data_IF_991950356226
#
_entry.id   IF_991950356226
#
_cell.length_a   1.000
_cell.length_b   1.000
_cell.length_c   1.000
_cell.angle_alpha   90.00
_cell.angle_beta   90.00
_cell.angle_gamma   90.00
#
_symmetry.space_group_name_H-M   'P 1'
#
loop_
_entity.id
_entity.type
_entity.pdbx_description
1 polymer ?
#
# COMPACT_ATOMS: atom_id res chain seq x y z
N UNK A 1 -38.89 -54.34 50.87
CA UNK A 1 -39.54 -53.05 51.48
C UNK A 1 -38.63 -52.42 52.38
N UNK A 2 -37.40 -51.07 52.55
CA UNK A 2 -37.23 -50.14 53.68
C UNK A 2 -37.92 -50.72 55.39
N UNK A 3 -36.88 -50.43 55.97
CA UNK A 3 -35.53 -49.34 56.17
C UNK A 3 -35.54 -49.49 57.62
N UNK A 4 -34.19 -48.99 58.26
CA UNK A 4 -33.39 -48.42 59.35
C UNK A 4 -33.40 -48.94 60.64
N UNK A 5 -32.75 -48.86 61.38
CA UNK A 5 -31.18 -47.89 61.26
C UNK A 5 -30.41 -48.01 62.31
N UNK A 6 -29.25 -48.27 62.65
CA UNK A 6 -28.63 -48.66 64.41
C UNK A 6 -28.01 -47.10 64.87
N UNK A 7 -27.94 -47.49 66.02
CA UNK A 7 -27.77 -46.60 67.05
C UNK A 7 -26.24 -46.35 67.55
N UNK A 8 -25.36 -45.30 68.05
CA UNK A 8 -25.47 -45.68 69.72
C UNK A 8 -24.16 -44.07 69.91
N UNK A 9 -24.31 -44.35 71.67
CA UNK A 9 -23.45 -42.82 72.11
C UNK A 9 -22.07 -43.08 73.31
N UNK A 10 -21.58 -42.11 73.08
CA UNK A 10 -20.79 -41.25 74.35
C UNK A 10 -19.39 -42.33 74.38
N UNK A 11 -18.25 -41.43 74.37
CA UNK A 11 -17.50 -41.29 75.55
C UNK A 11 -16.36 -42.06 76.37
N UNK A 12 -15.10 -42.12 75.93
CA UNK A 12 -13.94 -42.31 77.02
C UNK A 12 -12.09 -41.63 76.62
N UNK A 13 -11.83 -41.29 77.58
CA UNK A 13 -10.37 -40.57 77.22
C UNK A 13 -9.65 -40.86 78.08
N UNK A 14 -8.14 -40.59 78.62
CA UNK A 14 -6.63 -40.45 77.83
C UNK A 14 -5.60 -41.22 77.19
N UNK A 15 -4.87 -41.24 77.38
CA UNK A 15 -3.07 -41.08 77.51
C UNK A 15 -2.05 -41.62 76.28
N UNK A 16 -1.10 -41.50 76.64
CA UNK A 16 0.38 -40.83 75.27
C UNK A 16 1.36 -41.99 75.36
N UNK A 17 1.83 -42.64 74.44
CA UNK A 17 3.46 -43.29 74.27
C UNK A 17 3.72 -42.89 73.58
N UNK A 18 5.31 -42.65 73.04
CA UNK A 18 6.18 -42.39 71.82
C UNK A 18 6.72 -43.20 71.16
N UNK A 19 7.34 -42.74 69.80
CA UNK A 19 8.20 -43.86 69.13
C UNK A 19 7.95 -44.85 67.81
N UNK A 20 7.88 -45.49 67.29
CA UNK A 20 9.74 -45.21 66.04
C UNK A 20 9.09 -44.98 64.58
N UNK A 21 9.89 -44.39 64.26
CA UNK A 21 10.47 -44.29 62.14
C UNK A 21 10.05 -45.42 61.58
N UNK A 22 8.90 -45.63 60.15
CA UNK A 22 9.67 -44.89 59.26
C UNK A 22 8.81 -44.31 57.76
N UNK A 23 8.59 -42.98 57.30
CA UNK A 23 8.16 -43.09 55.78
C UNK A 23 7.54 -42.25 55.49
N UNK A 24 7.58 -41.48 54.73
CA UNK A 24 6.67 -40.81 53.16
C UNK A 24 5.60 -39.73 53.45
N UNK A 25 5.08 -38.78 52.40
CA UNK A 25 4.45 -37.60 52.67
C UNK A 25 4.72 -36.52 53.34
N UNK A 26 5.40 -35.37 52.56
CA UNK A 26 5.39 -34.05 53.16
C UNK A 26 4.19 -32.95 52.20
N UNK A 27 3.69 -33.07 52.74
CA UNK A 27 2.35 -31.75 52.99
C UNK A 27 2.73 -30.41 52.97
N UNK A 28 2.84 -29.68 51.70
CA UNK A 28 3.03 -27.90 51.42
C UNK A 28 2.75 -27.19 53.30
N UNK A 29 3.58 -25.80 53.31
CA UNK A 29 3.56 -24.87 54.35
C UNK A 29 3.90 -24.08 52.89
N UNK A 30 3.03 -22.75 53.06
CA UNK A 30 3.27 -21.51 52.04
C UNK A 30 3.93 -20.72 53.08
N UNK A 31 4.88 -20.03 52.14
CA UNK A 31 6.13 -19.13 52.69
C UNK A 31 5.82 -17.42 53.85
N UNK A 32 5.96 -16.89 54.45
CA UNK A 32 6.76 -15.89 54.13
C UNK A 32 8.10 -15.28 54.60
N UNK A 33 8.32 -14.63 52.90
CA UNK A 33 9.52 -13.62 52.52
C UNK A 33 10.53 -13.27 52.92
N UNK A 34 11.57 -13.22 53.05
CA UNK A 34 12.73 -12.33 52.37
C UNK A 34 14.06 -13.19 51.78
N UNK A 35 14.37 -12.94 50.71
CA UNK A 35 15.58 -12.60 50.10
C UNK A 35 15.76 -11.73 49.06
N UNK A 36 16.63 -10.90 48.30
CA UNK A 36 16.69 -9.77 47.39
C UNK A 36 16.13 -9.77 45.95
N UNK A 37 15.60 -8.86 45.23
CA UNK A 37 15.23 -8.82 44.17
C UNK A 37 16.11 -9.65 43.26
N UNK A 38 16.48 -11.38 42.14
CA UNK A 38 16.96 -10.90 41.33
C UNK A 38 16.55 -10.11 40.16
N UNK A 39 17.15 -9.79 39.10
CA UNK A 39 16.58 -8.98 38.07
C UNK A 39 15.89 -9.70 37.39
N UNK A 40 14.82 -8.85 36.69
CA UNK A 40 13.55 -9.75 35.63
C UNK A 40 14.55 -10.21 34.46
N UNK A 41 14.92 -11.81 33.99
CA UNK A 41 15.13 -11.98 32.97
C UNK A 41 14.47 -11.40 31.34
N UNK A 42 14.88 -11.03 30.90
CA UNK A 42 13.94 -10.03 29.61
C UNK A 42 14.03 -11.84 28.61
N UNK A 43 12.49 -11.21 28.42
CA UNK A 43 12.22 -12.50 27.55
C UNK A 43 13.00 -12.33 25.86
N UNK A 44 13.86 -13.70 25.72
CA UNK A 44 13.91 -14.09 24.54
C UNK A 44 13.79 -13.50 23.39
N UNK A 45 14.17 -12.54 22.72
CA UNK A 45 13.64 -12.34 21.80
C UNK A 45 13.97 -12.91 20.14
N UNK A 46 13.34 -13.38 19.23
CA UNK A 46 13.69 -14.41 18.39
C UNK A 46 14.96 -13.59 17.39
N UNK A 47 16.36 -14.10 17.36
CA UNK A 47 17.56 -13.63 16.67
C UNK A 47 17.63 -13.26 15.14
N UNK A 48 16.80 -12.83 14.58
CA UNK A 48 16.51 -12.29 13.27
C UNK A 48 16.76 -10.80 13.22
N UNK A 49 17.73 -9.74 13.73
CA UNK A 49 18.26 -8.99 13.88
C UNK A 49 18.54 -8.58 12.66
N UNK A 50 17.91 -7.14 12.13
CA UNK A 50 18.63 -7.17 10.23
C UNK A 50 18.77 -5.25 10.45
N UNK A 51 19.95 -4.71 9.74
CA UNK A 51 20.00 -3.50 9.26
C UNK A 51 18.78 -2.96 8.49
N UNK A 52 18.14 -3.55 7.68
CA UNK A 52 16.95 -3.61 6.89
C UNK A 52 15.43 -3.68 7.52
N UNK A 53 14.84 -2.75 8.27
CA UNK A 53 12.85 -2.75 8.42
C UNK A 53 12.81 -2.90 7.34
N UNK A 54 11.64 -4.00 7.45
CA UNK A 54 10.33 -3.53 6.54
C UNK A 54 8.89 -3.35 7.27
N UNK A 55 8.13 -2.61 6.26
CA UNK A 55 7.39 -1.62 6.93
C UNK A 55 6.33 -2.06 6.47
N UNK A 56 4.74 -2.31 6.75
CA UNK A 56 3.82 -2.34 6.30
C UNK A 56 2.36 -1.52 6.61
N UNK A 57 1.38 -2.06 6.02
CA UNK A 57 0.04 -1.29 6.45
C UNK A 57 0.12 0.63 5.72
N UNK A 58 1.44 0.87 5.04
CA UNK A 58 1.70 2.18 4.53
C UNK A 58 0.18 2.66 3.88
N UNK A 59 -0.31 4.21 3.53
CA UNK A 59 -1.11 5.10 2.95
C UNK A 59 -0.89 4.83 1.95
N UNK A 60 -1.78 3.97 0.88
CA UNK A 60 -2.02 3.65 -0.40
C UNK A 60 -1.97 4.98 -1.24
N UNK A 61 -2.89 5.92 -1.09
CA UNK A 61 -3.01 7.21 -1.86
C UNK A 61 -2.04 8.28 -1.89
N UNK A 62 -0.88 7.86 -0.90
CA UNK A 62 0.24 9.00 -1.15
C UNK A 62 1.22 9.37 -2.09
N UNK A 63 1.68 9.88 -2.85
CA UNK A 63 3.07 10.44 -3.81
C UNK A 63 3.40 9.31 -3.19
N UNK A 64 4.76 8.03 -3.98
CA UNK A 64 5.82 6.94 -3.08
C UNK A 64 6.89 8.37 -2.75
N UNK A 65 7.01 9.40 -3.79
CA UNK A 65 8.51 10.37 -3.16
C UNK A 65 8.17 11.21 -1.80
N UNK A 66 6.52 11.23 -1.54
CA UNK A 66 6.39 11.86 -0.57
C UNK A 66 6.43 10.67 0.81
N UNK A 67 6.06 9.78 0.56
CA UNK A 67 6.44 8.47 1.71
C UNK A 67 7.50 8.43 1.75
N UNK A 68 8.78 8.50 0.69
CA UNK A 68 9.98 8.06 1.32
C UNK A 68 10.52 9.35 2.09
N UNK A 69 10.63 10.37 1.18
CA UNK A 69 10.86 11.68 2.61
C UNK A 69 10.33 11.38 4.05
N UNK A 70 8.89 11.34 4.29
CA UNK A 70 8.49 11.07 5.64
C UNK A 70 9.56 9.86 6.34
N UNK A 71 8.89 9.41 5.87
CA UNK A 71 9.74 8.02 5.97
C UNK A 71 11.38 7.80 6.24
N UNK A 72 12.42 8.92 5.36
CA UNK A 72 13.51 8.97 5.78
C UNK A 72 13.66 10.44 6.95
N UNK A 73 12.66 11.00 6.59
CA UNK A 73 12.59 12.06 7.90
C UNK A 73 12.54 11.79 9.08
N UNK A 74 11.30 10.95 9.58
CA UNK A 74 10.61 9.64 10.66
C UNK A 74 12.11 8.89 11.04
N UNK A 75 13.18 8.49 10.54
CA UNK A 75 13.88 7.15 10.54
C UNK A 75 15.17 7.78 10.97
N UNK A 76 15.22 8.86 10.56
CA UNK A 76 16.73 9.81 10.85
C UNK A 76 16.94 10.11 12.20
N UNK A 77 16.43 10.29 12.97
CA UNK A 77 16.06 10.13 14.70
C UNK A 77 16.63 9.32 15.12
N UNK A 78 16.94 7.81 14.63
CA UNK A 78 17.17 6.63 15.34
C UNK A 78 18.60 5.99 14.97
N UNK A 79 18.92 6.83 13.21
CA UNK A 79 20.70 6.59 12.68
C UNK A 79 20.11 7.07 11.51
N UNK A 80 21.79 6.58 10.58
CA UNK A 80 21.85 7.01 9.46
C UNK A 80 20.95 5.86 8.97
N UNK A 81 20.45 6.60 8.08
CA UNK A 81 19.54 5.87 6.46
C UNK A 81 19.91 5.66 5.33
N UNK A 82 20.50 4.58 4.62
CA UNK A 82 21.05 4.82 3.65
C UNK A 82 20.30 4.78 2.21
N UNK A 83 19.31 3.95 2.53
CA UNK A 83 18.14 3.90 1.20
C UNK A 83 16.32 3.57 1.51
N UNK A 84 15.83 4.00 1.20
CA UNK A 84 14.21 3.99 1.61
C UNK A 84 13.37 3.50 0.13
N UNK A 85 13.62 2.05 0.14
CA UNK A 85 12.66 1.54 -1.18
C UNK A 85 11.43 1.12 -1.00
N UNK A 86 10.86 2.26 -1.77
CA UNK A 86 9.20 2.01 -1.86
C UNK A 86 8.70 2.07 -3.18
N UNK A 87 7.71 1.25 -3.28
CA UNK A 87 6.76 1.07 -4.89
C UNK A 87 5.16 1.15 -4.73
N UNK A 88 4.68 1.61 -5.77
CA UNK A 88 2.90 1.24 -5.70
C UNK A 88 2.57 0.37 -6.47
N UNK A 89 3.23 -0.67 -7.43
CA UNK A 89 3.17 -2.29 -7.67
C UNK A 89 1.70 -2.50 -6.81
N UNK A 90 1.40 -3.63 -7.30
CA UNK A 90 0.22 -4.23 -6.57
C UNK A 90 0.54 -5.16 -6.17
N UNK A 91 1.83 -5.64 -5.82
CA UNK A 91 2.29 -6.51 -4.65
C UNK A 91 3.03 -5.79 -3.66
N UNK A 92 3.64 -4.58 -3.59
CA UNK A 92 4.57 -3.53 -3.14
C UNK A 92 3.80 -2.34 -2.85
N UNK A 93 2.75 -2.15 -3.10
CA UNK A 93 2.06 -1.05 -2.34
C UNK A 93 1.92 -0.88 -0.82
N UNK A 94 1.46 0.05 0.11
CA UNK A 94 1.63 -0.21 1.50
C UNK A 94 2.52 -0.29 1.78
N UNK A 95 3.68 -1.19 1.50
CA UNK A 95 4.88 -1.89 1.76
C UNK A 95 5.98 -0.78 1.98
N UNK A 96 7.01 -0.82 1.95
CA UNK A 96 8.47 -0.05 2.15
C UNK A 96 9.64 -0.77 2.79
N UNK A 97 10.78 -0.71 2.79
CA UNK A 97 12.11 -1.21 2.98
C UNK A 97 12.79 0.06 3.35
N UNK A 98 12.80 0.32 4.86
CA UNK A 98 14.14 1.04 5.15
C UNK A 98 15.26 0.78 5.61
N UNK A 99 16.66 1.43 5.22
CA UNK A 99 17.92 0.05 5.61
C UNK A 99 18.71 1.58 6.28
N UNK A 100 19.40 0.91 7.91
CA UNK A 100 20.06 1.61 8.15
C UNK A 100 21.46 1.06 8.27
N UNK A 101 22.69 2.28 8.84
CA UNK A 101 23.79 1.85 9.23
C UNK A 101 24.35 0.63 9.89
N UNK A 102 23.09 0.65 11.01
CA UNK A 102 23.62 -0.11 12.06
C UNK A 102 22.50 -0.81 12.49
N UNK A 103 22.65 -2.20 12.90
CA UNK A 103 21.72 -2.83 13.44
C UNK A 103 20.69 -2.27 14.78
N UNK A 104 21.87 -1.15 15.86
CA UNK A 104 21.38 -1.23 17.19
C UNK A 104 20.07 -0.07 16.43
N UNK A 105 20.20 1.22 15.64
CA UNK A 105 19.42 2.10 14.98
C UNK A 105 18.25 1.42 14.84
N UNK A 106 18.50 0.17 14.16
CA UNK A 106 17.31 -0.71 13.40
C UNK A 106 16.29 -1.04 14.42
N UNK A 107 16.85 -1.66 15.25
CA UNK A 107 16.27 -2.28 16.75
C UNK A 107 15.45 -1.20 17.32
N UNK A 108 16.69 0.21 17.31
CA UNK A 108 15.56 0.81 18.04
C UNK A 108 14.42 1.68 18.23
N UNK A 109 14.72 1.84 16.10
CA UNK A 109 13.30 2.03 15.61
C UNK A 109 12.33 1.49 15.24
N UNK A 110 12.58 -0.16 15.32
CA UNK A 110 11.39 -0.75 15.31
C UNK A 110 10.38 -0.94 16.84
N UNK A 111 11.24 -0.64 18.02
CA UNK A 111 10.74 -0.37 19.39
C UNK A 111 10.01 0.62 19.87
N UNK A 112 10.80 1.71 18.88
CA UNK A 112 9.76 3.41 19.09
C UNK A 112 8.64 3.58 18.09
N UNK A 113 8.64 3.35 16.75
CA UNK A 113 7.79 3.56 15.74
C UNK A 113 6.68 2.68 15.31
N UNK A 114 6.93 1.35 16.03
CA UNK A 114 5.77 0.78 15.60
C UNK A 114 4.57 0.83 16.18
N UNK A 115 3.40 1.25 15.28
CA UNK A 115 2.41 1.23 15.69
C UNK A 115 2.36 2.86 15.18
N UNK A 116 2.99 3.59 14.63
CA UNK A 116 2.98 5.13 14.39
C UNK A 116 2.30 5.50 13.80
N UNK A 117 1.11 6.59 13.77
CA UNK A 117 -0.01 6.88 12.82
C UNK A 117 1.11 7.38 11.57
N UNK A 118 1.04 7.13 10.17
CA UNK A 118 1.57 7.77 9.47
C UNK A 118 0.66 8.14 8.49
N UNK A 119 -0.17 9.16 7.66
CA UNK A 119 -0.71 9.64 7.31
C UNK A 119 -1.88 8.75 7.73
N UNK A 120 -2.50 8.76 8.45
CA UNK A 120 -4.22 8.13 9.04
C UNK A 120 -4.29 6.65 9.00
N UNK A 121 -2.67 5.42 9.06
CA UNK A 121 -2.60 4.63 9.03
C UNK A 121 -1.56 4.22 9.88
N UNK A 122 -1.88 3.57 11.33
CA UNK A 122 -0.58 3.12 11.86
C UNK A 122 0.56 1.96 11.41
N UNK A 123 1.61 2.42 11.23
CA UNK A 123 2.35 1.33 10.40
C UNK A 123 2.64 0.35 11.02
N UNK A 124 2.92 -0.82 10.45
CA UNK A 124 3.82 -2.31 10.77
C UNK A 124 4.86 -1.94 10.64
N UNK A 125 5.85 -2.45 11.22
CA UNK A 125 7.47 -2.62 11.29
C UNK A 125 7.69 -4.29 11.46
N UNK A 126 8.50 -4.50 11.11
CA UNK A 126 9.75 -6.49 11.49
C UNK A 126 11.19 -5.80 10.79
N UNK A 127 11.68 -7.18 10.90
CA UNK A 127 12.86 -6.94 10.37
C UNK A 127 12.80 -7.57 8.96
N UNK A 128 13.48 -7.34 8.26
CA UNK A 128 13.42 -7.30 6.67
C UNK A 128 14.47 -9.05 6.80
N UNK A 129 13.81 -9.98 5.91
CA UNK A 129 14.36 -11.84 5.70
C UNK A 129 15.48 -11.28 5.02
N UNK A 130 15.70 -10.30 4.14
CA UNK A 130 16.87 -10.39 3.49
C UNK A 130 17.71 -9.04 3.76
N UNK A 131 19.03 -8.87 3.82
CA UNK A 131 19.59 -7.64 3.73
C UNK A 131 19.31 -7.30 2.39
N UNK A 132 19.24 -5.82 2.27
CA UNK A 132 19.14 -4.63 1.92
C UNK A 132 20.39 -4.68 1.02
N UNK A 133 20.41 -4.03 -0.41
CA UNK A 133 21.41 -4.09 -1.70
C UNK A 133 22.81 -2.87 -1.10
N UNK A 134 21.73 -1.92 -0.23
CA UNK A 134 22.82 -0.47 0.01
C UNK A 134 23.52 -1.39 1.71
N UNK A 135 23.07 -2.37 2.34
CA UNK A 135 23.56 -2.69 3.31
C UNK A 135 24.66 -3.30 2.99
N UNK A 136 24.44 -4.42 1.72
CA UNK A 136 25.34 -5.04 1.08
C UNK A 136 26.51 -4.50 0.49
N UNK A 137 26.11 -3.20 -0.37
CA UNK A 137 27.21 -2.77 -0.74
C UNK A 137 28.36 -1.77 0.41
N UNK A 138 27.80 -1.63 1.40
CA UNK A 138 28.50 -1.08 2.59
C UNK A 138 29.48 -2.12 3.15
N UNK A 139 29.01 -2.88 3.36
CA UNK A 139 29.23 -3.91 4.67
C UNK A 139 30.35 -4.94 3.45
N UNK A 140 30.14 -5.40 2.53
CA UNK A 140 30.81 -6.60 1.49
C UNK A 140 30.65 -5.70 -0.02
N UNK A 141 31.22 -4.74 -0.20
CA UNK A 141 31.67 -3.80 -1.09
C UNK A 141 32.10 -4.89 -2.72
N UNK A 142 33.15 -5.71 -2.50
CA UNK A 142 33.13 -6.47 -3.79
C UNK A 142 32.57 -7.40 -3.54
N UNK A 143 31.66 -8.07 -2.76
CA UNK A 143 30.79 -8.78 -3.09
C UNK A 143 29.18 -8.60 -4.04
N UNK A 144 29.22 -7.08 -3.32
CA UNK A 144 28.05 -6.58 -4.10
C UNK A 144 27.51 -6.96 -5.75
N UNK A 145 28.42 -6.95 -6.75
CA UNK A 145 28.07 -7.14 -7.76
C UNK A 145 27.43 -8.90 -8.11
N UNK A 146 28.18 -9.50 -7.11
CA UNK A 146 27.61 -10.65 -7.34
C UNK A 146 26.33 -10.88 -6.50
N UNK A 147 26.25 -10.11 -5.72
CA UNK A 147 24.49 -10.42 -4.84
C UNK A 147 23.30 -9.45 -5.60
N UNK A 148 24.07 -8.64 -6.53
CA UNK A 148 23.38 -7.84 -7.42
C UNK A 148 22.76 -8.74 -8.62
N UNK A 149 23.86 -9.39 -9.29
CA UNK A 149 23.31 -10.11 -10.22
C UNK A 149 22.39 -11.24 -10.31
N UNK A 150 22.76 -12.28 -9.33
CA UNK A 150 21.76 -13.08 -8.24
C UNK A 150 20.71 -12.78 -8.35
N UNK A 151 20.45 -11.44 -7.23
CA UNK A 151 18.84 -10.95 -7.29
C UNK A 151 18.19 -10.75 -8.03
N UNK A 152 18.75 -9.94 -8.85
CA UNK A 152 18.22 -9.90 -10.50
C UNK A 152 17.90 -10.80 -11.29
N UNK A 153 18.78 -11.73 -11.56
CA UNK A 153 18.48 -13.14 -12.06
C UNK A 153 17.10 -14.07 -11.55
N UNK A 154 17.32 -14.01 -9.72
CA UNK A 154 16.01 -14.48 -8.99
C UNK A 154 15.00 -13.79 -9.42
N UNK A 155 14.86 -12.22 -9.60
CA UNK A 155 14.12 -11.74 -10.15
C UNK A 155 13.43 -11.59 -11.45
N UNK A 156 14.07 -11.84 -12.42
CA UNK A 156 13.99 -12.37 -13.66
C UNK A 156 13.22 -13.53 -13.68
N UNK A 157 13.36 -14.96 -12.88
CA UNK A 157 12.91 -16.01 -12.89
C UNK A 157 11.38 -15.59 -12.22
N UNK A 158 11.40 -15.43 -11.16
CA UNK A 158 10.35 -15.09 -10.47
C UNK A 158 8.88 -14.26 -11.77
N UNK A 159 9.69 -13.46 -12.28
CA UNK A 159 8.66 -12.68 -13.46
C UNK A 159 8.03 -13.08 -14.29
N UNK A 160 8.66 -14.43 -14.41
CA UNK A 160 7.59 -15.46 -15.29
C UNK A 160 6.79 -16.76 -14.39
N UNK A 161 7.27 -16.57 -13.71
CA UNK A 161 6.74 -17.92 -12.86
C UNK A 161 4.90 -17.53 -12.16
N UNK A 162 5.20 -15.97 -12.29
CA UNK A 162 4.35 -15.57 -11.23
C UNK A 162 2.85 -15.35 -11.14
N UNK A 163 2.00 -16.75 -10.86
CA UNK A 163 0.83 -17.15 -11.30
C UNK A 163 -0.74 -15.62 -11.52
N UNK A 164 -0.22 -14.54 -10.69
CA UNK A 164 -1.08 -13.49 -11.43
C UNK A 164 -0.68 -13.03 -12.82
N UNK A 165 0.27 -13.43 -13.48
CA UNK A 165 0.92 -12.89 -14.76
C UNK A 165 0.79 -13.90 -15.66
N UNK A 166 0.37 -15.31 -15.11
CA UNK A 166 -0.20 -16.11 -16.03
C UNK A 166 -1.63 -16.08 -15.88
N UNK A 167 -2.20 -15.55 -15.32
CA UNK A 167 -3.33 -15.62 -15.27
C UNK A 167 -4.33 -14.50 -16.16
N UNK A 168 -2.84 -13.50 -15.94
CA UNK A 168 -3.47 -12.33 -16.90
C UNK A 168 -2.78 -12.62 -18.35
N UNK A 169 -2.00 -13.40 -18.48
CA UNK A 169 -1.05 -13.68 -20.01
C UNK A 169 -2.79 -15.02 -20.32
N UNK A 170 -2.82 -16.00 -20.07
CA UNK A 170 -3.80 -16.95 -20.30
C UNK A 170 -5.65 -16.32 -20.42
N UNK A 171 -5.76 -15.29 -19.67
CA UNK A 171 -7.00 -14.40 -20.09
C UNK A 171 -7.03 -13.76 -21.58
N UNK A 172 -5.82 -13.60 -21.61
CA UNK A 172 -5.37 -12.67 -23.11
C UNK A 172 -5.19 -13.60 -24.43
N UNK A 173 -4.30 -14.89 -23.63
CA UNK A 173 -4.65 -15.59 -25.22
C UNK A 173 -6.00 -16.48 -25.18
N UNK A 174 -6.56 -16.33 -24.20
CA UNK A 174 -8.02 -16.96 -24.16
C UNK A 174 -8.94 -16.10 -25.35
N UNK A 175 -8.78 -14.86 -25.23
CA UNK A 175 -9.13 -14.08 -25.69
C UNK A 175 -8.61 -13.50 -27.39
N UNK A 176 -7.37 -14.37 -27.55
CA UNK A 176 -6.97 -14.64 -29.09
C UNK A 176 -7.58 -15.96 -29.74
N UNK A 177 -7.74 -16.96 -28.72
CA UNK A 177 -8.55 -17.96 -29.65
C UNK A 177 -10.12 -18.05 -29.86
N UNK A 178 -10.95 -17.48 -29.66
CA UNK A 178 -12.22 -16.93 -30.14
C UNK A 178 -12.68 -16.84 -31.43
N UNK A 179 -11.70 -16.57 -32.53
CA UNK A 179 -12.05 -16.50 -33.60
C UNK A 179 -12.88 -15.47 -34.20
N UNK A 180 -12.58 -14.24 -33.94
CA UNK A 180 -12.76 -13.11 -34.84
C UNK A 180 -11.61 -12.64 -35.30
N UNK A 181 -11.79 -12.41 -37.09
CA UNK A 181 -10.59 -12.26 -37.37
C UNK A 181 -10.00 -11.10 -37.38
N UNK A 182 -8.34 -11.37 -37.56
CA UNK A 182 -6.94 -9.88 -37.39
C UNK A 182 -7.60 -9.08 -38.24
N UNK A 183 -7.75 -8.13 -37.50
CA UNK A 183 -7.62 -6.50 -37.63
C UNK A 183 -6.28 -5.88 -37.21
N UNK A 184 -5.11 -4.83 -37.78
CA UNK A 184 -4.32 -4.27 -36.87
C UNK A 184 -4.60 -3.91 -35.39
N UNK A 185 -3.75 -4.85 -34.58
CA UNK A 185 -3.97 -4.29 -32.82
C UNK A 185 -4.32 -3.26 -32.53
N UNK A 186 -5.81 -3.49 -31.70
CA UNK A 186 -7.09 -2.61 -30.86
C UNK A 186 -5.25 -1.95 -30.23
N UNK A 187 -5.43 -0.54 -30.51
CA UNK A 187 -4.36 0.21 -29.26
C UNK A 187 -5.38 -0.41 -28.11
N UNK A 188 -4.37 0.12 -26.99
CA UNK A 188 -5.42 -0.46 -25.63
C UNK A 188 -6.43 -0.09 -25.26
N UNK A 189 -7.84 -0.64 -25.48
CA UNK A 189 -8.97 0.07 -25.24
C UNK A 189 -9.06 1.11 -24.34
N UNK A 190 -8.64 2.14 -24.81
CA UNK A 190 -9.16 3.48 -23.67
C UNK A 190 -10.55 3.44 -23.12
N UNK A 191 -10.33 3.23 -21.99
CA UNK A 191 -11.46 2.88 -20.79
C UNK A 191 -12.04 3.95 -20.83
N UNK A 192 -12.92 4.25 -21.93
CA UNK A 192 -13.95 5.26 -21.95
C UNK A 192 -15.02 5.05 -20.99
N UNK A 193 -14.58 5.34 -19.59
CA UNK A 193 -15.41 5.69 -18.78
C UNK A 193 -16.25 6.84 -19.44
N UNK A 194 -17.47 6.38 -19.59
CA UNK A 194 -18.51 7.08 -20.45
C UNK A 194 -18.17 8.32 -20.03
N UNK A 195 -18.41 8.94 -20.88
CA UNK A 195 -18.09 10.74 -20.99
C UNK A 195 -18.75 11.68 -19.61
N UNK A 196 -20.25 10.69 -19.74
CA UNK A 196 -21.13 11.44 -18.73
C UNK A 196 -20.31 11.23 -17.33
N UNK A 197 -19.67 10.50 -16.76
CA UNK A 197 -19.19 10.39 -15.29
C UNK A 197 -17.44 10.88 -15.09
N UNK A 198 -17.45 11.82 -16.23
CA UNK A 198 -16.00 12.62 -15.82
C UNK A 198 -16.34 13.70 -14.97
N UNK A 199 -16.30 13.71 -13.57
CA UNK A 199 -16.02 14.63 -12.69
C UNK A 199 -16.01 16.24 -13.40
N UNK A 200 -16.75 17.11 -12.90
CA UNK A 200 -16.18 18.81 -13.77
C UNK A 200 -15.00 19.35 -13.13
N UNK A 201 -14.68 19.81 -14.51
CA UNK A 201 -13.15 20.52 -14.72
C UNK A 201 -13.38 21.38 -15.67
N UNK A 202 -12.70 22.56 -15.37
CA UNK A 202 -12.75 24.25 -15.68
C UNK A 202 -12.26 24.37 -17.65
N UNK A 203 -11.60 22.75 -17.36
CA UNK A 203 -11.06 22.55 -18.94
C UNK A 203 -11.72 21.24 -19.76
N UNK A 204 -12.85 22.34 -20.67
CA UNK A 204 -13.14 21.05 -21.92
C UNK A 204 -12.35 20.87 -22.88
N UNK A 205 -12.89 19.23 -23.34
CA UNK A 205 -12.35 18.86 -24.26
C UNK A 205 -13.49 18.47 -25.49
N UNK A 206 -12.93 18.97 -26.47
CA UNK A 206 -13.61 19.44 -27.93
C UNK A 206 -13.05 17.98 -28.87
N UNK A 207 -14.30 17.03 -29.20
CA UNK A 207 -13.64 16.00 -30.03
C UNK A 207 -14.69 16.10 -31.57
N UNK A 208 -14.75 15.61 -32.19
CA UNK A 208 -15.31 15.79 -33.69
C UNK A 208 -15.30 17.35 -34.22
N UNK A 209 -14.20 17.69 -34.03
CA UNK A 209 -14.10 19.10 -34.79
C UNK A 209 -13.98 19.21 -36.01
N UNK A 210 -14.60 19.64 -37.51
CA UNK A 210 -14.06 19.97 -38.72
C UNK A 210 -12.87 20.13 -38.57
N UNK A 211 -12.06 20.26 -40.24
CA UNK A 211 -10.78 20.38 -40.20
C UNK A 211 -10.77 22.02 -40.80
N UNK A 212 -12.29 22.76 -40.86
CA UNK A 212 -12.46 23.88 -41.43
C UNK A 212 -12.11 25.00 -40.23
N UNK A 213 -12.51 24.51 -39.07
CA UNK A 213 -12.85 25.51 -37.76
C UNK A 213 -11.53 26.00 -37.49
N UNK A 214 -11.41 27.27 -37.27
CA UNK A 214 -10.22 27.97 -36.62
C UNK A 214 -10.81 28.40 -35.17
N UNK A 215 -9.46 28.81 -34.65
CA UNK A 215 -9.09 28.85 -33.65
C UNK A 215 -9.98 30.38 -32.83
N UNK A 216 -10.48 31.04 -34.04
CA UNK A 216 -10.95 32.35 -33.50
C UNK A 216 -12.86 32.15 -33.79
N UNK A 217 -13.51 30.85 -34.52
CA UNK A 217 -14.31 30.75 -34.42
C UNK A 217 -15.01 30.19 -33.15
N UNK A 218 -14.02 29.24 -32.79
CA UNK A 218 -14.54 28.46 -31.23
C UNK A 218 -14.07 29.44 -30.37
N UNK A 219 -13.06 30.67 -30.27
CA UNK A 219 -13.31 31.58 -29.53
C UNK A 219 -14.73 32.54 -28.95
N UNK A 220 -15.07 32.76 -30.66
CA UNK A 220 -16.53 33.24 -30.65
C UNK A 220 -17.65 32.53 -29.94
N UNK A 221 -17.60 30.81 -30.36
CA UNK A 221 -18.41 30.51 -29.88
C UNK A 221 -18.57 30.35 -28.32
N UNK A 222 -17.64 30.48 -27.84
CA UNK A 222 -17.07 29.88 -26.48
C UNK A 222 -17.56 31.17 -25.45
N UNK A 223 -17.45 32.38 -26.20
CA UNK A 223 -17.08 33.64 -25.49
C UNK A 223 -18.50 34.17 -25.24
N UNK A 224 -19.26 33.36 -25.60
CA UNK A 224 -20.65 33.53 -25.34
C UNK A 224 -21.04 33.59 -23.48
N UNK A 225 -20.37 32.20 -23.31
CA UNK A 225 -20.20 31.99 -22.13
C UNK A 225 -19.40 32.92 -20.58
N UNK A 226 -19.50 33.54 -19.80
CA UNK A 226 -18.21 33.53 -18.65
C UNK A 226 -17.14 33.04 -18.61
N UNK A 227 -16.26 33.96 -18.34
CA UNK A 227 -14.89 33.33 -17.65
C UNK A 227 -14.39 32.25 -18.38
N UNK A 228 -14.52 32.33 -19.84
CA UNK A 228 -13.66 31.91 -20.69
C UNK A 228 -12.25 32.20 -20.53
N UNK A 229 -10.78 31.63 -20.67
CA UNK A 229 -9.41 31.35 -20.01
C UNK A 229 -8.78 31.37 -21.85
N UNK A 230 -8.85 30.30 -21.78
CA UNK A 230 -7.63 29.80 -23.04
C UNK A 230 -8.80 29.08 -24.66
N UNK A 231 -8.55 29.15 -25.16
CA UNK A 231 -8.39 28.00 -26.49
C UNK A 231 -7.54 27.57 -27.35
N UNK A 232 -7.00 26.23 -27.00
CA UNK A 232 -6.28 25.91 -27.46
C UNK A 232 -6.20 24.55 -28.15
N UNK A 233 -6.00 24.62 -29.60
CA UNK A 233 -5.97 23.84 -30.92
C UNK A 233 -4.69 23.06 -30.79
N UNK A 234 -5.07 21.77 -31.04
CA UNK A 234 -3.70 20.56 -31.62
C UNK A 234 -2.61 21.24 -32.75
N UNK A 235 -2.13 21.29 -33.03
CA UNK A 235 -1.98 21.37 -34.52
C UNK A 235 -1.78 19.76 -35.35
N UNK A 236 -1.23 19.08 -34.23
CA UNK A 236 -0.84 17.47 -34.73
C UNK A 236 -2.64 16.95 -34.96
N UNK A 237 -3.56 17.49 -34.41
CA UNK A 237 -4.94 16.70 -34.54
C UNK A 237 -5.96 17.68 -34.22
N UNK A 238 -6.14 18.49 -36.14
CA UNK A 238 -7.84 19.29 -36.30
C UNK A 238 -8.59 18.91 -35.47
N UNK A 239 -9.00 17.39 -35.48
CA UNK A 239 -10.37 17.25 -35.01
C UNK A 239 -10.72 17.12 -33.47
N UNK A 240 -9.70 18.16 -32.82
CA UNK A 240 -9.28 18.28 -31.26
C UNK A 240 -9.06 19.80 -31.10
N UNK A 241 -9.56 19.69 -29.98
CA UNK A 241 -9.42 20.88 -29.22
C UNK A 241 -9.72 21.14 -27.90
N UNK A 242 -8.66 21.78 -26.76
CA UNK A 242 -9.65 22.03 -25.65
C UNK A 242 -9.48 24.02 -25.17
N UNK A 243 -10.49 24.06 -24.45
CA UNK A 243 -10.74 25.28 -24.14
C UNK A 243 -11.15 25.41 -22.49
N UNK A 244 -10.30 26.20 -22.00
CA UNK A 244 -10.25 26.31 -20.80
C UNK A 244 -10.96 27.78 -19.84
N UNK A 245 -11.92 27.32 -18.86
CA UNK A 245 -12.39 28.57 -18.39
C UNK A 245 -11.90 28.99 -17.08
N UNK A 246 -11.89 29.96 -15.95
CA UNK A 246 -11.44 29.84 -15.18
C UNK A 246 -12.33 29.15 -13.35
N UNK A 247 -13.65 28.90 -13.95
CA UNK A 247 -14.55 28.38 -13.15
C UNK A 247 -15.14 27.02 -13.72
N UNK A 248 -15.26 26.08 -12.94
CA UNK A 248 -15.67 25.06 -12.90
C UNK A 248 -17.66 24.90 -13.69
N UNK A 249 -18.13 25.94 -12.75
CA UNK A 249 -19.86 26.10 -13.49
C UNK A 249 -19.94 26.76 -14.31
N UNK A 250 -19.03 27.51 -15.09
CA UNK A 250 -19.17 28.20 -16.89
C UNK A 250 -18.87 26.82 -17.38
N UNK A 251 -17.78 26.21 -17.29
CA UNK A 251 -17.37 25.56 -17.73
C UNK A 251 -18.69 24.16 -18.15
N UNK A 252 -19.26 23.92 -17.26
CA UNK A 252 -20.32 23.12 -16.86
C UNK A 252 -21.87 23.37 -17.96
N UNK A 253 -21.67 24.64 -17.71
CA UNK A 253 -23.10 25.75 -18.60
C UNK A 253 -22.40 25.37 -20.01
N UNK A 254 -21.40 26.12 -20.24
CA UNK A 254 -20.78 25.47 -21.86
C UNK A 254 -20.77 24.53 -22.19
N UNK A 255 -20.48 23.35 -21.24
CA UNK A 255 -20.44 22.33 -22.19
C UNK A 255 -21.79 21.85 -22.37
N UNK A 256 -22.88 21.53 -21.27
CA UNK A 256 -24.18 21.23 -21.71
C UNK A 256 -25.18 22.10 -22.81
N UNK A 257 -24.89 23.30 -22.75
CA UNK A 257 -25.16 23.83 -24.12
C UNK A 257 -24.74 23.77 -25.43
N UNK A 258 -23.56 23.34 -25.81
CA UNK A 258 -22.81 22.99 -26.74
C UNK A 258 -22.32 22.13 -27.17
N UNK A 259 -22.57 20.39 -26.25
CA UNK A 259 -22.88 19.46 -26.74
C UNK A 259 -23.76 18.78 -27.68
N UNK A 260 -22.96 18.47 -28.77
CA UNK A 260 -24.06 17.80 -29.53
C UNK A 260 -24.31 19.49 -31.04
N UNK A 261 -23.22 20.49 -30.67
CA UNK A 261 -23.67 21.57 -31.43
C UNK A 261 -23.15 21.01 -32.98
N UNK A 262 -23.49 21.50 -33.59
CA UNK A 262 -23.53 21.39 -35.34
C UNK A 262 -22.48 22.74 -35.95
N UNK A 263 -21.68 23.11 -36.17
CA UNK A 263 -20.58 24.11 -36.28
C UNK A 263 -21.01 24.20 -38.04
N UNK A 264 -20.68 23.58 -38.55
CA UNK A 264 -20.74 23.38 -40.25
C UNK A 264 -21.87 22.59 -40.85
N UNK A 265 -23.06 22.54 -39.98
CA UNK A 265 -24.57 21.85 -40.33
C UNK A 265 -24.27 20.21 -39.86
N UNK A 266 -22.98 19.71 -40.93
CA UNK A 266 -23.22 18.56 -41.19
C UNK A 266 -22.60 17.48 -39.84
N UNK A 267 -21.42 17.87 -39.20
CA UNK A 267 -20.67 16.98 -38.35
C UNK A 267 -20.91 17.94 -36.39
N UNK A 268 -21.71 16.78 -35.93
CA UNK A 268 -21.52 16.88 -34.36
C UNK A 268 -20.38 17.33 -33.47
N UNK A 269 -19.81 18.73 -32.95
CA UNK A 269 -19.27 18.47 -32.38
C UNK A 269 -19.57 17.42 -30.76
N UNK A 270 -18.49 16.75 -30.46
CA UNK A 270 -19.02 16.37 -28.84
C UNK A 270 -17.62 17.09 -27.69
N UNK A 271 -18.82 17.11 -26.86
CA UNK A 271 -18.01 18.28 -25.64
C UNK A 271 -17.87 17.62 -24.77
N UNK A 272 -16.61 17.11 -23.81
CA UNK A 272 -16.55 16.58 -22.38
C UNK A 272 -16.32 16.92 -21.48
N UNK A 273 -15.87 17.36 -20.71
CA UNK A 273 -14.65 17.72 -18.82
C UNK A 273 -13.40 16.61 -19.83
N UNK A 274 -11.91 17.52 -19.38
CA UNK A 274 -11.10 16.66 -19.57
C UNK A 274 -10.58 16.10 -18.69
N UNK A 275 -9.90 15.06 -19.11
CA UNK A 275 -9.77 14.22 -18.37
C UNK A 275 -7.71 14.69 -17.17
N UNK A 276 -8.39 14.33 -16.20
CA UNK A 276 -7.30 15.54 -15.12
C UNK A 276 -5.81 13.88 -14.61
#
# INVERSE_FOLDING_TARGET
FVSRSAALAMSEVPAPAPVIMEGVVAPQEIPPASAPAAAPEEPEEPEYTSETLYIQNLNEKIKIDVIKKSLRGLFKSYGEVLDVVAHSNLRMRGQAFVSFDSTEAAKKALKEVRGFPLYSKPMQISFARTRSDAVVKKLDADNYDQHKTRRDEHKKATRYTNPLKQKLKAKRTATDVDGAAAAPAPKRPNVQMPDEYLPPNKILFLQNLPETVTKDQLMALFSQYPNLYEVRLIPTKKDIAFVEFMDETSSATAKDALHNYKLDGENKIKITFARK
#
